data_IF_512040406234
#
_entry.id   IF_512040406234
#
_cell.length_a   1.000
_cell.length_b   1.000
_cell.length_c   1.000
_cell.angle_alpha   90.00
_cell.angle_beta   90.00
_cell.angle_gamma   90.00
#
_symmetry.space_group_name_H-M   'P 1'
#
loop_
_entity.id
_entity.type
_entity.pdbx_description
1 polymer ?
#
# COMPACT_ATOMS: atom_id res chain seq x y z
N UNK A 1 -19.68 27.56 -18.59
CA UNK A 1 -19.65 28.66 -17.79
C UNK A 1 -20.13 29.64 -17.89
N UNK A 2 -21.36 29.70 -17.97
CA UNK A 2 -22.53 31.03 -18.49
C UNK A 2 -22.30 32.09 -17.57
N UNK A 3 -21.76 33.75 -17.75
CA UNK A 3 -22.19 34.17 -17.05
C UNK A 3 -23.71 34.86 -17.21
N UNK A 4 -24.19 35.24 -15.93
CA UNK A 4 -25.53 35.43 -15.60
C UNK A 4 -26.09 36.70 -16.83
N UNK A 5 -25.20 36.94 -17.61
CA UNK A 5 -25.90 38.24 -18.39
C UNK A 5 -25.87 37.65 -20.00
N UNK A 6 -25.48 35.91 -20.10
CA UNK A 6 -25.66 35.07 -21.42
C UNK A 6 -24.66 35.16 -22.37
N UNK A 7 -23.21 36.19 -22.12
CA UNK A 7 -22.02 36.27 -22.44
C UNK A 7 -20.92 35.20 -22.84
N UNK A 8 -20.75 34.76 -24.50
CA UNK A 8 -19.80 33.60 -23.81
C UNK A 8 -18.41 33.89 -23.76
N UNK A 9 -17.77 33.54 -22.41
CA UNK A 9 -16.50 33.72 -22.15
C UNK A 9 -15.51 33.89 -23.34
N UNK A 10 -15.33 34.31 -24.14
CA UNK A 10 -14.15 34.44 -25.63
C UNK A 10 -13.10 34.72 -25.09
N UNK A 11 -11.83 34.17 -24.97
CA UNK A 11 -10.52 34.14 -24.90
C UNK A 11 -10.22 34.08 -23.07
N UNK A 12 -11.14 33.78 -22.00
CA UNK A 12 -10.51 33.26 -20.90
C UNK A 12 -10.11 32.18 -20.79
N UNK A 13 -8.56 31.81 -20.44
CA UNK A 13 -7.50 30.94 -20.15
C UNK A 13 -7.68 30.16 -18.84
N UNK A 14 -8.73 29.11 -19.05
CA UNK A 14 -8.92 28.71 -17.60
C UNK A 14 -7.78 27.92 -17.05
N UNK A 15 -7.55 27.92 -16.07
CA UNK A 15 -5.80 27.56 -15.87
C UNK A 15 -6.50 26.75 -14.49
N UNK A 16 -7.13 25.30 -14.12
CA UNK A 16 -7.42 25.05 -13.31
C UNK A 16 -6.19 24.06 -12.44
N UNK A 17 -5.56 24.42 -11.45
CA UNK A 17 -3.95 24.15 -10.87
C UNK A 17 -4.84 22.89 -9.52
N UNK A 18 -4.36 21.69 -9.90
CA UNK A 18 -4.79 20.68 -9.65
C UNK A 18 -3.47 20.72 -8.53
N UNK A 19 -3.62 21.37 -6.88
CA UNK A 19 -2.45 21.06 -6.04
C UNK A 19 -2.15 19.21 -5.70
N UNK A 20 -1.16 18.46 -5.71
CA UNK A 20 -1.32 16.95 -5.50
C UNK A 20 -0.17 17.20 -4.11
N UNK A 21 -0.55 17.02 -2.85
CA UNK A 21 0.50 16.95 -2.28
C UNK A 21 0.84 15.37 -1.97
N UNK A 22 2.15 15.46 -2.03
CA UNK A 22 3.03 14.14 -2.06
C UNK A 22 3.25 13.87 -0.65
N UNK A 23 3.09 12.89 -0.12
CA UNK A 23 3.41 12.47 1.56
C UNK A 23 4.51 11.16 1.25
N UNK A 24 5.86 11.41 1.61
CA UNK A 24 6.88 10.23 1.50
C UNK A 24 6.97 9.57 2.66
N UNK A 25 6.63 8.89 3.44
CA UNK A 25 6.96 8.05 4.80
C UNK A 25 7.56 6.36 4.83
N UNK A 26 8.36 6.16 5.53
CA UNK A 26 8.95 5.08 5.55
C UNK A 26 9.25 4.44 6.93
N UNK A 27 8.65 2.95 7.04
CA UNK A 27 8.37 2.20 8.14
C UNK A 27 8.95 0.97 8.48
N UNK A 28 10.01 0.70 9.35
CA UNK A 28 10.71 -0.47 9.47
C UNK A 28 9.35 -1.83 10.76
N UNK A 29 9.01 -2.85 9.94
CA UNK A 29 8.78 -4.08 10.79
C UNK A 29 9.70 -4.87 11.04
N UNK A 30 9.54 -4.86 12.08
CA UNK A 30 10.89 -6.39 12.95
C UNK A 30 9.47 -7.18 12.72
N UNK A 31 9.54 -8.13 11.97
CA UNK A 31 8.68 -9.73 12.03
C UNK A 31 9.90 -11.16 12.68
N UNK A 32 9.61 -10.70 14.31
CA UNK A 32 9.97 -11.84 15.25
C UNK A 32 10.41 -13.06 15.23
N UNK A 33 9.19 -13.31 14.62
CA UNK A 33 8.81 -15.34 14.37
C UNK A 33 7.82 -15.43 13.26
N UNK A 34 8.45 -15.53 12.11
CA UNK A 34 8.00 -16.03 10.70
C UNK A 34 7.83 -17.39 11.02
N UNK A 35 8.00 -18.17 11.93
CA UNK A 35 8.34 -19.44 11.96
C UNK A 35 6.88 -19.92 13.08
N UNK A 36 6.00 -19.01 13.32
CA UNK A 36 4.59 -19.53 14.24
C UNK A 36 3.45 -18.94 13.16
N UNK A 37 2.53 -19.63 12.96
CA UNK A 37 1.60 -19.04 11.89
C UNK A 37 0.64 -18.02 12.92
N UNK A 38 0.96 -17.99 14.48
CA UNK A 38 0.52 -17.56 15.29
C UNK A 38 0.57 -15.61 14.83
N UNK A 39 1.61 -15.35 14.19
CA UNK A 39 2.15 -13.84 13.68
C UNK A 39 1.28 -13.56 12.79
N UNK A 40 0.31 -13.97 11.69
CA UNK A 40 -0.72 -14.03 10.95
C UNK A 40 -2.09 -13.58 11.38
N UNK A 41 -2.49 -13.78 12.94
CA UNK A 41 -3.71 -13.66 13.11
C UNK A 41 -4.17 -12.37 13.94
N UNK A 42 -3.03 -11.77 14.12
CA UNK A 42 -3.13 -10.41 15.32
C UNK A 42 -2.68 -9.18 14.56
N UNK A 43 -1.63 -9.34 13.66
CA UNK A 43 -0.73 -7.82 13.57
C UNK A 43 -1.12 -6.35 12.27
N UNK A 44 -2.32 -6.34 11.92
CA UNK A 44 -2.49 -5.03 11.62
C UNK A 44 -2.41 -3.88 12.17
N UNK A 45 -0.73 -3.65 11.10
CA UNK A 45 0.00 -2.30 11.35
C UNK A 45 -0.64 -0.61 10.93
N UNK A 46 -1.46 -0.09 11.57
CA UNK A 46 -2.37 1.11 11.21
C UNK A 46 -1.02 2.17 11.04
N UNK A 47 -0.54 2.97 9.47
CA UNK A 47 -0.17 3.63 9.58
C UNK A 47 -0.69 5.38 9.71
N UNK A 48 -0.52 5.94 10.46
CA UNK A 48 -0.89 7.38 11.01
C UNK A 48 -0.23 8.40 10.45
N UNK A 49 -0.95 9.43 10.20
CA UNK A 49 -0.69 10.83 10.02
C UNK A 49 -0.46 11.07 11.09
N UNK A 50 0.44 12.38 10.97
CA UNK A 50 0.93 13.56 12.45
C UNK A 50 -0.79 13.85 13.24
N UNK A 51 -1.83 13.67 12.30
CA UNK A 51 -3.15 14.17 12.83
C UNK A 51 -3.89 12.88 13.50
N UNK A 52 -2.96 11.97 14.10
CA UNK A 52 -3.50 10.77 14.79
C UNK A 52 -4.76 9.94 13.75
N UNK A 53 -5.19 10.50 12.65
CA UNK A 53 -6.28 9.42 12.05
C UNK A 53 -5.04 8.20 11.24
N UNK A 54 -5.59 6.80 11.45
CA UNK A 54 -4.60 6.18 10.45
C UNK A 54 -5.20 6.24 8.94
N UNK A 55 -4.38 5.97 7.95
CA UNK A 55 -4.95 6.40 6.66
C UNK A 55 -4.34 5.13 6.27
N UNK A 56 -3.75 3.89 6.14
CA UNK A 56 -3.46 2.72 6.04
C UNK A 56 -3.73 1.72 7.03
N UNK A 57 -3.77 0.64 6.71
CA UNK A 57 -3.78 -0.46 7.28
C UNK A 57 -2.47 -1.33 6.54
N UNK A 58 -1.39 -2.28 7.12
CA UNK A 58 -0.87 -3.06 6.58
C UNK A 58 -0.98 -4.27 6.86
N UNK A 59 -1.66 -5.57 7.15
CA UNK A 59 -1.55 -6.31 7.15
C UNK A 59 -0.88 -7.78 6.48
N UNK A 60 -0.04 -8.42 7.48
CA UNK A 60 0.53 -9.59 6.71
C UNK A 60 -0.38 -10.68 6.41
N UNK A 61 -0.20 -11.35 5.31
CA UNK A 61 -0.74 -12.80 4.88
C UNK A 61 0.06 -13.54 4.54
N UNK A 62 -0.43 -14.98 4.95
CA UNK A 62 0.47 -16.27 4.53
C UNK A 62 -0.83 -16.63 3.53
N UNK A 63 -0.68 -16.94 2.84
CA UNK A 63 -1.21 -17.59 1.16
C UNK A 63 -1.27 -18.51 1.12
N UNK A 64 -1.94 -19.51 0.55
CA UNK A 64 -1.12 -21.08 0.00
C UNK A 64 -0.90 -20.38 -1.24
N UNK A 65 0.30 -20.63 -1.29
CA UNK A 65 0.87 -20.83 -3.14
C UNK A 65 0.52 -21.68 -3.89
N UNK A 66 1.04 -21.15 -5.06
CA UNK A 66 0.99 -22.62 -6.65
C UNK A 66 1.46 -23.57 -5.96
N UNK A 67 1.86 -24.13 -7.22
CA UNK A 67 1.32 -26.23 -7.07
C UNK A 67 3.47 -26.43 -7.06
N UNK A 68 4.38 -25.21 -7.05
CA UNK A 68 5.13 -25.16 -6.43
C UNK A 68 5.59 -24.46 -5.41
N UNK A 69 4.78 -23.84 -4.55
CA UNK A 69 5.02 -22.71 -3.56
C UNK A 69 3.84 -23.26 -2.20
N UNK A 70 4.45 -23.91 -1.37
CA UNK A 70 3.47 -24.13 -0.23
C UNK A 70 2.57 -22.71 0.43
N UNK A 71 3.57 -21.75 0.38
CA UNK A 71 3.35 -20.80 1.03
C UNK A 71 3.63 -19.77 0.16
N UNK A 72 2.75 -18.55 0.15
CA UNK A 72 3.12 -17.20 -0.96
C UNK A 72 3.32 -16.10 0.93
N UNK A 73 4.13 -15.26 1.11
CA UNK A 73 3.91 -14.09 1.76
C UNK A 73 3.76 -12.99 1.34
N UNK A 74 2.39 -12.38 1.72
CA UNK A 74 2.13 -11.59 0.94
C UNK A 74 1.71 -9.95 2.26
N UNK A 75 1.46 -8.65 1.56
CA UNK A 75 1.36 -7.78 2.36
C UNK A 75 -0.03 -7.34 1.83
N UNK A 76 -2.00 -7.03 2.96
CA UNK A 76 -2.98 -6.42 2.30
C UNK A 76 -2.60 -5.21 3.05
N UNK A 77 -2.68 -4.24 2.08
CA UNK A 77 -2.68 -2.47 2.76
C UNK A 77 -4.46 -2.33 1.99
N UNK A 78 -4.83 -1.68 3.47
CA UNK A 78 -6.12 -1.46 2.99
C UNK A 78 -5.99 0.17 3.62
N UNK A 79 -6.91 1.02 2.95
CA UNK A 79 -7.04 2.53 3.37
C UNK A 79 -8.75 2.97 3.64
N UNK A 80 -9.06 3.69 4.80
CA UNK A 80 -10.25 3.68 5.24
C UNK A 80 -10.73 5.34 5.03
N UNK A 81 -9.75 6.25 4.62
CA UNK A 81 -9.78 7.43 3.65
C UNK A 81 -9.68 7.59 2.42
N UNK A 82 -11.46 7.63 2.00
CA UNK A 82 -11.61 8.12 0.57
C UNK A 82 -11.26 9.12 -0.21
N UNK A 83 -10.10 10.03 0.59
CA UNK A 83 -9.71 11.44 0.29
C UNK A 83 -8.04 10.80 -0.37
N UNK A 84 -7.84 9.64 -0.25
CA UNK A 84 -6.36 9.11 -0.89
C UNK A 84 -7.52 8.60 -1.75
N UNK A 85 -6.81 9.32 -3.20
CA UNK A 85 -6.90 8.29 -4.19
C UNK A 85 -5.61 7.61 -4.97
N UNK A 86 -4.73 7.71 -4.80
CA UNK A 86 -3.13 6.45 -5.44
C UNK A 86 -2.45 6.76 -4.04
N UNK A 87 -1.73 5.37 -3.96
CA UNK A 87 -0.58 5.08 -3.13
C UNK A 87 0.22 4.19 -4.26
N UNK A 88 1.72 4.72 -4.24
CA UNK A 88 2.61 3.96 -4.26
C UNK A 88 3.22 2.90 -3.24
N UNK A 89 3.17 1.66 -3.19
CA UNK A 89 4.28 0.87 -2.29
C UNK A 89 5.60 0.48 -2.65
N UNK A 90 6.20 0.70 -2.44
CA UNK A 90 8.03 0.24 -2.20
C UNK A 90 8.41 -0.91 -0.97
N UNK A 91 8.81 -2.21 -1.34
CA UNK A 91 8.91 -3.16 0.03
C UNK A 91 10.54 -3.15 -0.14
N UNK A 92 11.27 -3.32 0.71
CA UNK A 92 12.34 -3.73 0.75
C UNK A 92 12.67 -4.91 1.69
N UNK A 93 13.42 -5.82 1.65
CA UNK A 93 13.85 -6.66 2.64
C UNK A 93 14.68 -6.63 3.42
N UNK A 94 14.90 -7.02 4.74
CA UNK A 94 16.29 -6.82 5.58
C UNK A 94 16.92 -8.04 6.13
N UNK A 95 18.04 -8.86 5.40
CA UNK A 95 18.58 -9.48 5.98
C UNK A 95 19.07 -9.94 7.52
N UNK A 96 19.35 -10.59 8.04
CA UNK A 96 20.21 -10.51 9.55
C UNK A 96 21.19 -9.33 9.55
N UNK A 97 21.97 -9.18 8.18
CA UNK A 97 23.39 -8.56 8.66
C UNK A 97 22.47 -6.98 8.40
N UNK A 98 21.37 -6.82 7.62
CA UNK A 98 20.68 -5.67 7.10
C UNK A 98 20.59 -5.60 6.11
N UNK A 99 21.59 -6.27 5.13
CA UNK A 99 21.22 -5.84 3.80
C UNK A 99 20.10 -6.09 2.87
N UNK A 100 19.35 -4.97 2.05
CA UNK A 100 18.36 -4.96 1.30
C UNK A 100 18.30 -5.93 0.31
N UNK A 101 17.01 -6.42 0.19
CA UNK A 101 17.01 -7.31 -1.25
C UNK A 101 15.40 -6.51 -1.37
N UNK A 102 15.05 -5.46 -2.58
CA UNK A 102 14.15 -4.98 -3.17
C UNK A 102 13.49 -6.02 -3.69
N UNK A 103 12.24 -5.63 -3.14
CA UNK A 103 11.01 -6.58 -3.42
C UNK A 103 10.27 -5.98 -4.21
N UNK A 104 10.55 -4.86 -4.96
CA UNK A 104 9.61 -3.91 -5.85
C UNK A 104 8.95 -3.11 -5.42
N UNK A 105 7.97 -2.70 -6.71
CA UNK A 105 7.28 -1.42 -6.42
C UNK A 105 5.98 -1.65 -6.71
N UNK A 106 4.82 -1.14 -6.44
CA UNK A 106 3.60 -1.46 -7.09
C UNK A 106 2.90 0.03 -6.79
N UNK A 107 1.60 0.42 -7.98
CA UNK A 107 1.07 1.42 -7.26
C UNK A 107 -1.13 0.58 -7.38
N UNK A 108 -1.10 1.23 -6.30
CA UNK A 108 -2.36 1.19 -6.17
C UNK A 108 -3.50 2.40 -6.34
N UNK A 109 -5.00 1.81 -6.61
CA UNK A 109 -5.82 3.27 -6.93
C UNK A 109 -7.00 2.98 -6.06
N UNK A 110 -7.96 4.28 -5.54
CA UNK A 110 -9.00 4.02 -5.26
C UNK A 110 -10.16 3.16 -6.23
N UNK A 111 -11.21 2.41 -5.98
CA UNK A 111 -11.57 1.56 -4.68
C UNK A 111 -10.91 0.16 -4.31
N UNK A 112 -9.39 0.06 -4.80
CA UNK A 112 -9.21 -1.32 -4.75
C UNK A 112 -8.62 -1.09 -3.43
N UNK A 113 -8.18 0.18 -3.23
CA UNK A 113 -7.07 0.25 -1.21
C UNK A 113 -8.53 -0.03 -0.39
N UNK A 114 -9.65 0.50 -0.86
CA UNK A 114 -10.99 -0.17 0.07
C UNK A 114 -11.18 -1.44 0.26
N UNK A 115 -10.95 -2.06 -0.69
CA UNK A 115 -11.50 -3.53 -0.99
C UNK A 115 -10.23 -4.75 0.00
N UNK A 116 -8.85 -3.71 -0.31
CA UNK A 116 -7.87 -4.50 0.39
C UNK A 116 -6.95 -5.01 -0.89
N UNK A 117 -6.20 -4.03 -1.60
CA UNK A 117 -5.10 -4.19 -2.23
C UNK A 117 -3.62 -5.05 -1.54
N UNK A 118 -3.26 -6.41 -2.49
CA UNK A 118 -2.61 -6.97 -2.31
C UNK A 118 -1.24 -6.97 -2.30
N UNK A 119 -0.12 -6.65 -2.02
CA UNK A 119 1.40 -6.82 -2.24
C UNK A 119 2.18 -8.59 -1.83
N UNK A 120 2.57 -8.43 -3.02
CA UNK A 120 3.04 -9.98 -2.68
C UNK A 120 4.63 -10.33 -2.76
N UNK A 121 5.13 -10.46 -1.53
CA UNK A 121 6.54 -10.49 -1.40
C UNK A 121 7.50 -11.43 -2.34
N UNK A 122 8.56 -11.61 -2.46
CA UNK A 122 9.27 -12.05 -3.37
C UNK A 122 9.23 -13.74 -2.65
N UNK A 123 9.54 -13.85 -1.02
CA UNK A 123 9.49 -14.89 -0.63
C UNK A 123 8.53 -16.24 -0.49
N UNK A 124 8.73 -17.28 -0.65
CA UNK A 124 8.11 -18.63 -1.17
C UNK A 124 8.87 -19.44 -0.01
N UNK A 125 7.64 -20.05 0.17
CA UNK A 125 7.94 -21.71 1.52
C UNK A 125 8.10 -22.56 0.55
N UNK A 126 9.13 -23.07 -0.12
CA UNK A 126 9.41 -24.11 -1.20
C UNK A 126 8.90 -25.40 -0.27
N UNK A 127 8.21 -26.26 -1.15
CA UNK A 127 7.67 -28.04 -0.64
C UNK A 127 9.18 -28.43 -0.48
N UNK A 128 9.71 -29.23 1.15
CA UNK A 128 10.86 -29.97 0.95
C UNK A 128 10.33 -31.00 0.54
N UNK A 129 10.70 -31.94 -0.14
CA UNK A 129 10.43 -33.44 -0.54
C UNK A 129 11.20 -34.03 0.80
#
# INVERSE_FOLDING_TARGET
>A
MWRTDGKELRGEQFIARTVVEIERRSFTWDIKYLTSNKIFEQTTLPITLPSKKAVFNLSPLLKKGSESVEEEFAVQITADDESIEYVTFHCDLLDSLGNKLDCGEKEFWFPKLKEGAIFKLPYTHKKTH
#
